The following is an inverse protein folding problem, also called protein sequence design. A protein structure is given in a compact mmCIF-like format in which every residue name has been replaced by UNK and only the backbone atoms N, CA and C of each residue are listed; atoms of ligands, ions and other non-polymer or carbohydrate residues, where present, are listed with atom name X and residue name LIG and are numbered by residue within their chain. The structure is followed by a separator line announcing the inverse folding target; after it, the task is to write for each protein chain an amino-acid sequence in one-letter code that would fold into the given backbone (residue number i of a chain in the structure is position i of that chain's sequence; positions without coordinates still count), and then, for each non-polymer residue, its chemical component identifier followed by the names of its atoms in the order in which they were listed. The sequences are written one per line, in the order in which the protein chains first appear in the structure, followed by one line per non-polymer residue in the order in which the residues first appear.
data_IF_561112553380
#
_entry.id   IF_561112553380
#
_cell.length_a   1.000
_cell.length_b   1.000
_cell.length_c   1.000
_cell.angle_alpha   90.00
_cell.angle_beta   90.00
_cell.angle_gamma   90.00
#
_symmetry.space_group_name_H-M   'P 1'
#
loop_
_entity.id
_entity.type
_entity.pdbx_description
1 polymer ?
#
# COMPACT_ATOMS: atom_id res chain seq x y z
N UNK A 1 2.68 -14.26 -10.36
CA UNK A 1 1.39 -14.64 -9.89
C UNK A 1 0.49 -15.61 -10.72
N UNK A 2 0.37 -16.63 -10.00
CA UNK A 2 -0.51 -17.82 -11.24
C UNK A 2 -2.51 -17.77 -11.07
N UNK A 3 -2.19 -16.21 -11.57
CA UNK A 3 -3.99 -15.90 -10.91
C UNK A 3 -4.20 -15.57 -12.67
N UNK A 4 -5.07 -16.42 -13.23
CA UNK A 4 -5.52 -16.10 -14.75
C UNK A 4 -7.19 -15.92 -14.15
N UNK A 5 -7.90 -15.85 -13.33
CA UNK A 5 -9.52 -15.49 -13.10
C UNK A 5 -9.37 -14.85 -11.67
N UNK A 6 -10.42 -13.71 -11.88
CA UNK A 6 -10.29 -13.21 -10.57
C UNK A 6 -11.29 -13.41 -9.59
N UNK A 7 -10.93 -13.51 -8.50
CA UNK A 7 -11.99 -13.81 -7.15
C UNK A 7 -13.29 -13.64 -7.02
N UNK A 8 -14.29 -13.72 -7.03
CA UNK A 8 -15.55 -12.79 -6.59
C UNK A 8 -15.41 -11.55 -6.07
N UNK A 9 -14.80 -11.15 -4.50
CA UNK A 9 -14.38 -9.99 -4.32
C UNK A 9 -13.37 -8.94 -5.51
N UNK A 10 -12.86 -10.01 -6.05
CA UNK A 10 -11.50 -8.74 -6.87
C UNK A 10 -12.97 -8.55 -7.62
N UNK A 11 -13.80 -9.38 -8.79
CA UNK A 11 -14.39 -8.98 -9.80
C UNK A 11 -15.40 -7.94 -9.30
N UNK A 12 -15.63 -8.02 -7.94
CA UNK A 12 -16.63 -6.79 -7.73
C UNK A 12 -16.08 -5.62 -7.38
N UNK A 13 -14.64 -5.57 -6.54
CA UNK A 13 -14.06 -4.40 -6.01
C UNK A 13 -13.29 -4.12 -6.89
N UNK A 14 -12.41 -4.24 -7.94
CA UNK A 14 -11.46 -3.56 -8.97
C UNK A 14 -12.62 -2.48 -9.73
N UNK A 15 -13.56 -3.01 -10.35
CA UNK A 15 -14.66 -1.89 -11.06
C UNK A 15 -14.63 -1.07 -10.28
N UNK A 16 -15.30 -1.52 -8.85
CA UNK A 16 -16.14 -0.33 -8.42
C UNK A 16 -15.09 0.68 -7.57
N UNK A 17 -13.52 0.09 -7.18
CA UNK A 17 -12.86 1.46 -6.45
C UNK A 17 -12.28 1.85 -7.73
N UNK A 18 -11.82 1.91 -9.14
CA UNK A 18 -11.57 2.25 -10.17
C UNK A 18 -12.34 3.62 -10.41
N UNK A 19 -14.08 3.12 -10.43
CA UNK A 19 -14.75 4.27 -9.88
C UNK A 19 -14.55 5.56 -9.07
N UNK A 20 -13.98 5.29 -8.62
CA UNK A 20 -12.92 6.48 -7.08
C UNK A 20 -14.67 6.52 -5.91
N UNK A 21 -13.69 6.74 -4.43
CA UNK A 21 -15.19 6.66 -3.56
C UNK A 21 -14.62 5.86 -2.63
N UNK A 22 -15.34 5.60 -1.58
CA UNK A 22 -15.19 4.82 -0.28
C UNK A 22 -15.79 3.31 -0.37
N UNK A 23 -14.87 2.45 -0.35
CA UNK A 23 -15.35 1.47 -0.17
C UNK A 23 -15.43 0.62 1.07
N UNK A 24 -16.58 -0.56 1.37
CA UNK A 24 -16.27 -1.28 2.36
C UNK A 24 -16.32 -2.71 1.99
N UNK A 25 -15.03 -3.60 1.53
CA UNK A 25 -14.62 -5.28 1.31
C UNK A 25 -15.47 -5.88 2.37
N UNK A 26 -16.73 -6.74 2.61
CA UNK A 26 -16.89 -7.53 3.29
C UNK A 26 -16.55 -8.78 2.58
N UNK A 27 -15.55 -9.68 3.06
CA UNK A 27 -15.45 -10.97 2.44
C UNK A 27 -14.47 -11.40 3.49
N UNK A 28 -14.48 -13.34 3.79
CA UNK A 28 -13.46 -14.09 4.33
C UNK A 28 -12.13 -13.80 4.42
N UNK A 29 -10.89 -14.28 5.05
CA UNK A 29 -9.39 -13.77 4.88
C UNK A 29 -9.15 -15.27 3.86
N UNK A 30 -8.27 -15.02 2.87
CA UNK A 30 -8.01 -15.45 2.10
C UNK A 30 -9.07 -15.92 0.68
N UNK A 31 -9.83 -15.02 0.46
CA UNK A 31 -10.53 -14.59 -0.51
C UNK A 31 -9.85 -13.52 -1.37
N UNK A 32 -8.86 -13.06 -1.29
CA UNK A 32 -7.71 -12.11 -2.33
C UNK A 32 -8.20 -11.04 -1.96
N UNK A 33 -9.15 -10.35 -1.29
CA UNK A 33 -8.93 -8.86 -0.70
C UNK A 33 -7.94 -8.18 -1.50
N UNK A 34 -6.67 -8.51 -0.78
CA UNK A 34 -5.60 -7.73 -1.03
C UNK A 34 -5.15 -7.35 -2.22
N UNK A 35 -5.13 -8.26 -3.08
CA UNK A 35 -5.32 -8.12 -4.82
C UNK A 35 -6.90 -7.38 -5.28
N UNK A 36 -7.87 -7.48 -4.51
CA UNK A 36 -8.99 -6.56 -4.62
C UNK A 36 -8.52 -5.43 -4.60
N UNK A 37 -8.16 -4.68 -4.11
CA UNK A 37 -8.15 -3.59 -3.68
C UNK A 37 -6.63 -2.53 -4.31
N UNK A 38 -5.59 -3.13 -3.87
CA UNK A 38 -4.33 -2.97 -4.35
C UNK A 38 -4.09 -2.76 -5.94
N UNK A 39 -4.82 -3.90 -6.90
CA UNK A 39 -4.76 -3.88 -8.15
C UNK A 39 -4.97 -2.09 -8.77
N UNK A 40 -6.85 -1.95 -8.61
CA UNK A 40 -6.98 -0.75 -8.96
C UNK A 40 -6.48 0.57 -8.14
N UNK A 41 -5.98 0.28 -7.20
CA UNK A 41 -4.72 1.44 -6.44
C UNK A 41 -3.96 1.49 -7.57
N UNK A 42 -3.15 0.10 -7.89
CA UNK A 42 -1.99 0.66 -8.41
C UNK A 42 -1.98 1.44 -9.91
N UNK A 43 -3.03 0.74 -10.49
CA UNK A 43 -3.40 1.23 -11.66
C UNK A 43 -3.65 3.14 -11.38
N UNK A 44 -4.38 3.78 -10.86
CA UNK A 44 -5.22 4.88 -10.55
C UNK A 44 -3.97 5.43 -10.40
N UNK A 45 -2.64 5.13 -9.58
CA UNK A 45 -1.39 5.65 -8.76
C UNK A 45 -0.58 5.92 -10.20
N UNK A 46 -0.30 4.94 -10.93
CA UNK A 46 0.19 4.72 -12.10
C UNK A 46 -0.24 5.95 -13.33
N UNK A 47 -1.71 5.59 -13.48
CA UNK A 47 -2.36 6.78 -14.51
C UNK A 47 -2.15 8.05 -13.88
N UNK A 48 -2.18 8.40 -12.93
CA UNK A 48 -1.52 10.00 -12.32
C UNK A 48 -0.05 10.39 -12.53
N UNK A 49 0.97 9.33 -12.18
CA UNK A 49 1.96 9.40 -12.46
C UNK A 49 2.31 9.53 -13.97
N UNK A 50 1.45 8.82 -14.93
CA UNK A 50 1.81 9.33 -16.32
C UNK A 50 1.05 10.82 -16.92
N UNK A 51 -0.26 10.89 -16.72
CA UNK A 51 -1.05 11.98 -16.88
C UNK A 51 -0.69 13.39 -16.49
N UNK A 52 -0.10 13.30 -14.61
CA UNK A 52 0.50 14.34 -14.13
C UNK A 52 1.37 14.81 -13.82
N UNK A 53 2.26 13.62 -14.10
CA UNK A 53 3.64 13.87 -13.44
C UNK A 53 3.76 13.68 -11.70
N UNK A 54 2.89 12.96 -11.16
CA UNK A 54 2.65 13.28 -9.93
C UNK A 54 3.30 11.96 -9.22
N UNK A 55 4.46 12.09 -8.80
CA UNK A 55 5.34 11.11 -7.95
C UNK A 55 5.80 11.02 -6.75
N UNK A 56 6.01 10.30 -6.46
CA UNK A 56 5.74 9.73 -4.77
C UNK A 56 7.51 10.88 -4.37
N UNK A 57 8.01 11.35 -3.25
CA UNK A 57 8.64 12.37 -2.34
C UNK A 57 8.81 11.56 -1.57
N UNK A 58 10.06 11.60 -0.81
CA UNK A 58 11.05 11.64 0.69
C UNK A 58 9.94 11.78 1.45
N UNK A 59 9.82 10.54 2.28
CA UNK A 59 9.16 10.65 3.58
C UNK A 59 6.81 10.70 3.14
N UNK A 60 7.12 10.73 1.77
CA UNK A 60 5.82 11.21 1.43
C UNK A 60 4.71 9.87 0.51
N UNK A 61 4.50 9.08 1.19
CA UNK A 61 3.48 7.76 0.23
C UNK A 61 2.47 8.57 -0.11
N UNK A 62 2.03 8.22 -1.23
CA UNK A 62 0.72 8.18 -2.24
C UNK A 62 -0.46 7.37 -1.72
N UNK A 63 -0.13 5.74 -1.47
CA UNK A 63 -0.84 4.76 -0.73
C UNK A 63 -0.44 4.37 0.64
N UNK A 64 -1.04 4.87 1.55
CA UNK A 64 -1.07 3.77 3.04
C UNK A 64 -2.23 2.87 2.82
N UNK A 65 -1.45 1.30 3.73
CA UNK A 65 -2.37 0.32 3.84
C UNK A 65 -2.45 -0.11 5.48
N UNK A 66 -3.09 -0.28 6.02
CA UNK A 66 -3.31 -0.49 7.40
C UNK A 66 -3.41 -1.67 8.16
N UNK A 67 -2.52 -2.24 9.05
CA UNK A 67 -2.73 -3.99 9.28
C UNK A 67 -3.13 -4.19 10.60
N UNK A 68 -3.79 -4.26 11.26
CA UNK A 68 -4.05 -4.39 12.86
C UNK A 68 -3.06 -4.81 13.14
N UNK A 69 -2.31 -5.64 13.18
CA UNK A 69 -1.10 -6.90 13.36
C UNK A 69 0.18 -6.49 12.89
N UNK A 70 1.51 -6.87 13.23
CA UNK A 70 2.86 -6.48 12.55
C UNK A 70 2.71 -7.98 11.34
N UNK A 71 2.03 -8.60 11.76
CA UNK A 71 2.37 -10.01 10.93
C UNK A 71 1.18 -10.01 9.60
N UNK A 72 -0.25 -9.29 10.34
CA UNK A 72 -0.71 -9.03 8.81
C UNK A 72 -0.38 -8.01 7.97
N UNK A 73 0.87 -6.73 8.29
CA UNK A 73 1.44 -6.17 7.76
C UNK A 73 1.90 -6.65 7.20
N UNK A 74 2.96 -7.34 7.36
CA UNK A 74 3.94 -8.44 6.18
C UNK A 74 3.70 -9.29 5.28
N UNK A 75 2.18 -9.68 6.05
CA UNK A 75 1.65 -10.30 4.66
C UNK A 75 1.11 -9.46 3.37
N UNK A 76 0.45 -8.83 3.92
CA UNK A 76 0.13 -7.44 2.78
C UNK A 76 1.41 -6.88 1.70
N UNK A 77 2.03 -6.64 3.00
CA UNK A 77 3.48 -6.05 1.84
C UNK A 77 4.20 -7.41 0.81
N UNK A 78 3.91 -8.69 1.30
CA UNK A 78 4.33 -9.80 0.53
C UNK A 78 3.54 -9.33 -0.58
N UNK A 79 2.35 -9.62 -0.57
CA UNK A 79 1.44 -9.33 -1.84
C UNK A 79 1.57 -7.98 -3.08
N UNK A 80 2.02 -7.07 -1.80
CA UNK A 80 2.30 -5.48 -2.59
C UNK A 80 3.74 -5.48 -3.47
N UNK A 81 4.66 -6.39 -2.56
CA UNK A 81 6.15 -6.67 -3.61
C UNK A 81 5.94 -7.64 -4.67
N UNK A 82 4.99 -8.65 -4.40
CA UNK A 82 4.54 -9.56 -5.53
C UNK A 82 4.14 -8.62 -6.84
N UNK A 83 3.40 -7.43 -6.81
CA UNK A 83 2.98 -6.56 -7.81
C UNK A 83 4.39 -5.79 -8.12
N UNK A 84 5.26 -5.53 -7.06
CA UNK A 84 6.63 -4.49 -7.39
C UNK A 84 7.57 -4.96 -8.70
N UNK A 85 7.72 -6.19 -8.72
CA UNK A 85 8.02 -6.93 -9.73
C UNK A 85 7.66 -6.56 -10.91
N UNK A 86 6.36 -6.19 -11.39
CA UNK A 86 5.57 -6.36 -12.68
C UNK A 86 5.33 -5.16 -12.92
N UNK A 87 5.19 -4.09 -12.00
CA UNK A 87 4.97 -2.43 -12.02
C UNK A 87 6.60 -1.95 -11.45
N UNK A 88 7.00 -0.66 -11.33
CA UNK A 88 7.66 -0.29 -10.91
C UNK A 88 7.34 0.85 -9.55
N UNK A 89 7.29 0.01 -8.58
CA UNK A 89 6.41 0.24 -7.47
C UNK A 89 7.09 0.09 -5.80
N UNK A 90 7.43 1.12 -5.36
CA UNK A 90 8.17 1.26 -4.45
C UNK A 90 7.37 0.98 -3.40
N UNK A 91 7.59 -0.61 -2.68
CA UNK A 91 6.69 -0.70 -1.23
C UNK A 91 7.81 -0.77 -0.19
N UNK A 92 7.39 -0.70 1.21
CA UNK A 92 7.84 -0.12 2.71
C UNK A 92 6.92 -0.79 3.40
N UNK A 93 7.18 -1.98 4.13
CA UNK A 93 6.63 -1.68 5.79
C UNK A 93 7.27 -1.55 6.35
N UNK A 94 6.73 0.09 7.26
CA UNK A 94 7.13 0.35 8.64
C UNK A 94 7.04 0.09 10.00
N UNK A 95 6.49 -1.63 9.64
CA UNK A 95 6.37 -2.69 10.76
C UNK A 95 7.38 -3.76 10.74
N UNK A 96 8.41 -3.69 9.58
CA UNK A 96 9.02 -4.57 9.17
C UNK A 96 9.41 -5.07 11.26
N UNK A 97 9.71 -7.15 10.98
CA UNK A 97 9.90 -7.22 12.04
C UNK A 97 11.93 -7.43 12.62
N UNK A 98 12.46 -7.27 13.14
CA UNK A 98 14.23 -6.75 13.20
C UNK A 98 14.74 -6.41 12.61
N UNK A 99 14.26 -5.11 11.86
CA UNK A 99 14.78 -3.75 11.57
C UNK A 99 15.19 -2.85 12.53
N UNK A 100 16.46 -2.31 12.95
CA UNK A 100 16.31 -1.21 13.78
C UNK A 100 15.88 0.18 13.32
N UNK A 101 15.30 0.86 14.36
CA UNK A 101 14.78 1.85 14.22
C UNK A 101 15.12 3.02 13.28
N UNK A 102 16.73 2.79 13.57
CA UNK A 102 17.44 3.96 12.18
C UNK A 102 17.27 3.71 11.09
N UNK A 103 16.83 1.87 10.46
CA UNK A 103 17.20 1.69 9.28
C UNK A 103 15.93 1.37 8.78
N UNK A 104 14.44 1.53 9.70
CA UNK A 104 13.26 2.08 9.05
C UNK A 104 13.42 3.24 8.76
N UNK A 105 13.80 4.45 9.29
CA UNK A 105 13.66 5.91 9.49
C UNK A 105 14.82 6.10 7.88
N UNK A 106 15.46 5.32 7.73
CA UNK A 106 16.52 5.62 6.41
C UNK A 106 15.42 5.05 4.90
N UNK A 107 14.81 3.77 5.30
CA UNK A 107 13.97 3.53 4.41
C UNK A 107 12.71 4.43 3.98
N UNK A 108 12.51 4.90 4.99
CA UNK A 108 11.27 6.03 4.80
C UNK A 108 11.29 7.09 4.16
N UNK A 109 12.55 7.64 4.26
CA UNK A 109 13.50 8.94 4.08
C UNK A 109 13.85 8.87 2.49
N UNK A 110 13.67 7.62 2.31
CA UNK A 110 13.38 7.74 0.21
C UNK A 110 12.18 7.81 -0.39
N UNK A 111 11.82 7.87 -1.64
CA UNK A 111 10.55 8.31 -1.80
C UNK A 111 9.85 6.60 -1.67
N UNK A 112 8.80 6.24 -1.32
CA UNK A 112 8.20 5.26 -1.11
C UNK A 112 6.45 5.35 -1.82
N UNK A 113 6.50 4.79 -2.78
CA UNK A 113 4.91 5.29 -3.47
C UNK A 113 3.77 4.42 -2.21
N UNK A 114 4.10 3.28 -1.71
CA UNK A 114 2.90 2.36 -1.12
C UNK A 114 3.60 2.16 0.26
N UNK A 115 3.42 2.41 1.40
CA UNK A 115 3.46 1.83 3.02
C UNK A 115 2.28 1.07 3.78
N UNK A 116 2.73 -0.04 4.01
CA UNK A 116 2.17 -0.64 4.75
C UNK A 116 2.67 -0.51 6.09
N UNK A 117 1.34 -0.56 7.12
CA UNK A 117 2.12 -0.63 8.77
C UNK A 117 0.59 -0.54 9.43
N UNK A 118 1.15 -0.85 11.12
CA UNK A 118 0.24 -0.58 11.71
C UNK A 118 -0.54 0.57 12.40
N UNK A 119 -1.52 0.84 12.83
CA UNK A 119 -2.01 2.21 12.99
C UNK A 119 -0.93 2.67 14.18
N UNK A 120 -0.56 2.45 15.50
CA UNK A 120 0.70 2.58 16.32
C UNK A 120 1.41 2.69 15.48
N UNK A 121 2.50 2.38 14.97
CA UNK A 121 3.68 2.03 14.17
C UNK A 121 3.66 3.63 13.52
N UNK A 122 2.72 3.60 12.64
CA UNK A 122 2.41 4.89 11.33
C UNK A 122 2.42 5.70 12.35
N UNK A 123 1.76 6.05 13.31
CA UNK A 123 1.28 7.61 14.41
C UNK A 123 2.82 7.99 14.86
N UNK A 124 3.39 6.92 15.15
CA UNK A 124 5.00 7.25 16.07
C UNK A 124 5.79 8.00 14.70
N UNK A 125 5.89 7.27 13.74
CA UNK A 125 6.49 7.25 12.38
C UNK A 125 6.26 9.12 11.81
N UNK A 126 5.02 9.41 12.06
CA UNK A 126 4.20 10.79 12.03
C UNK A 126 5.12 11.98 13.10
N UNK A 127 4.65 11.47 14.36
CA UNK A 127 5.03 11.87 14.99
C UNK A 127 6.34 12.55 15.41
N UNK A 128 7.31 11.80 15.03
CA UNK A 128 8.58 11.79 14.75
C UNK A 128 9.12 12.61 13.90
N UNK A 129 8.30 12.92 12.77
CA UNK A 129 8.91 13.58 11.23
C UNK A 129 9.66 12.55 9.94
N UNK A 130 9.36 11.08 10.55
CA UNK A 130 9.77 10.15 9.56
C UNK A 130 8.88 10.18 8.61
N UNK A 131 7.43 10.72 8.26
CA UNK A 131 6.57 10.17 7.59
C UNK A 131 5.82 11.32 7.72
N UNK A 132 5.08 11.88 6.77
CA UNK A 132 4.05 12.68 6.34
C UNK A 132 2.89 12.45 5.38
N UNK A 133 1.19 12.71 5.72
CA UNK A 133 0.59 12.18 4.81
C UNK A 133 -0.31 12.72 4.13
N UNK A 134 0.16 14.13 4.70
CA UNK A 134 -0.48 15.04 3.71
C UNK A 134 -0.66 14.63 1.72
N UNK A 135 0.25 14.07 1.15
CA UNK A 135 0.71 13.46 -0.30
C UNK A 135 -0.45 12.23 -0.67
N UNK A 136 -1.21 11.46 0.30
CA UNK A 136 -1.87 10.17 0.19
C UNK A 136 -3.37 10.48 -0.29
N UNK A 137 -3.07 9.45 -1.05
CA UNK A 137 -4.58 9.82 -2.07
C UNK A 137 -5.26 8.45 -1.57
N UNK A 138 -4.58 7.22 -1.14
CA UNK A 138 -5.56 5.74 -0.93
C UNK A 138 -4.91 5.22 0.62
N UNK A 139 -6.00 5.10 1.47
CA UNK A 139 -5.60 4.74 2.72
C UNK A 139 -6.56 3.40 2.78
#
# INVERSE_FOLDING_TARGET
MNITTPTEIQALSIPAILSGGDYLLASHTGSGKTLGYLLPIVELMKRQEREQGFVSRPKRPRVLVLGPTKELAEQITGVAKALSHHVKLRVTCANSTGLPLNKQVEILSRPNDLVVSSPTKLLQHVKEGNLFYRDVQWL
#
